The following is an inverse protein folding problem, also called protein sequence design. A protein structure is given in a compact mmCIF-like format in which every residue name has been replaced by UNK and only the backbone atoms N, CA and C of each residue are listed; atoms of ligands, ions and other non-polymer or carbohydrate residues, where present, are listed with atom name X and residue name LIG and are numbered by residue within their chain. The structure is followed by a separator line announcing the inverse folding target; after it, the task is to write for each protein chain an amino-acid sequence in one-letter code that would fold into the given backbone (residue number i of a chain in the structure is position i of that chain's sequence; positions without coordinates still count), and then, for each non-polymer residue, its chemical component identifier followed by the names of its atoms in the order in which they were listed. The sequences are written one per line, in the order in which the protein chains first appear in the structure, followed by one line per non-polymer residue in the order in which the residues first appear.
data_IF_637432941068
#
_entry.id   IF_637432941068
#
_cell.length_a   1.000
_cell.length_b   1.000
_cell.length_c   1.000
_cell.angle_alpha   90.00
_cell.angle_beta   90.00
_cell.angle_gamma   90.00
#
_symmetry.space_group_name_H-M   'P 1'
#
loop_
_entity.id
_entity.type
_entity.pdbx_description
1 polymer ?
#
# COMPACT_ATOMS: atom_id res chain seq x y z
N UNK A 1 -4.77 5.86 -26.26
CA UNK A 1 -4.17 7.39 -25.97
C UNK A 1 -3.73 6.57 -24.15
N UNK A 2 -2.84 6.72 -23.97
CA UNK A 2 -2.27 6.39 -22.52
C UNK A 2 -2.26 7.60 -21.55
N UNK A 3 -3.42 8.04 -20.67
CA UNK A 3 -3.94 8.75 -20.46
C UNK A 3 -2.98 9.56 -18.89
N UNK A 4 -1.73 8.42 -18.73
CA UNK A 4 -0.85 8.44 -18.05
C UNK A 4 0.19 8.70 -18.49
N UNK A 5 1.67 9.67 -18.25
CA UNK A 5 2.92 9.63 -18.56
C UNK A 5 3.52 8.86 -17.55
N UNK A 6 4.60 8.20 -17.54
CA UNK A 6 5.45 7.33 -16.48
C UNK A 6 5.73 8.56 -15.43
N UNK A 7 6.08 8.72 -15.60
CA UNK A 7 6.61 9.98 -14.27
C UNK A 7 5.41 10.65 -14.05
N UNK A 8 4.08 10.50 -14.76
CA UNK A 8 2.47 11.46 -13.53
C UNK A 8 2.24 9.83 -12.74
N UNK A 9 2.78 9.03 -12.80
CA UNK A 9 2.12 7.64 -12.48
C UNK A 9 3.20 7.67 -11.31
N UNK A 10 4.29 7.53 -11.35
CA UNK A 10 5.29 7.81 -9.98
C UNK A 10 5.06 8.65 -9.25
N UNK A 11 4.65 10.21 -9.62
CA UNK A 11 4.96 11.24 -8.98
C UNK A 11 3.30 11.09 -8.58
N UNK A 12 2.36 10.16 -8.55
CA UNK A 12 0.90 10.06 -8.04
C UNK A 12 1.00 8.97 -7.09
N UNK A 13 2.05 8.02 -7.30
CA UNK A 13 2.33 7.20 -5.96
C UNK A 13 3.12 7.53 -5.42
N UNK A 14 3.79 8.07 -5.34
CA UNK A 14 4.78 8.91 -4.29
C UNK A 14 4.14 9.68 -3.25
N UNK A 15 3.32 10.72 -3.99
CA UNK A 15 2.54 11.72 -3.30
C UNK A 15 1.47 10.30 -2.32
N UNK A 16 0.76 9.91 -3.13
CA UNK A 16 -0.19 8.19 -2.19
C UNK A 16 0.66 8.14 -0.96
N UNK A 17 2.04 7.56 -1.21
CA UNK A 17 2.21 6.99 -0.20
C UNK A 17 2.89 7.86 0.88
N UNK A 18 3.31 8.67 0.63
CA UNK A 18 3.04 10.24 1.71
C UNK A 18 2.21 10.14 2.61
N UNK A 19 0.86 10.07 1.49
CA UNK A 19 0.07 10.86 2.62
C UNK A 19 -0.58 9.43 3.38
N UNK A 20 -0.73 8.35 2.94
CA UNK A 20 -1.05 6.96 3.71
C UNK A 20 -0.47 6.78 4.57
N UNK A 21 1.12 6.80 4.85
CA UNK A 21 2.29 6.74 5.77
C UNK A 21 1.78 7.54 7.00
N UNK A 22 1.92 8.75 6.76
CA UNK A 22 1.48 10.06 7.45
C UNK A 22 0.27 9.89 8.34
N UNK A 23 -0.85 9.54 7.34
CA UNK A 23 -2.38 9.24 8.12
C UNK A 23 -2.04 7.85 9.07
N UNK A 24 -1.22 7.19 8.91
CA UNK A 24 -1.46 5.93 9.69
C UNK A 24 -0.56 6.37 10.67
N UNK A 25 0.37 6.67 10.83
CA UNK A 25 1.52 7.62 11.47
C UNK A 25 0.56 8.42 12.94
N UNK A 26 -0.25 9.39 12.56
CA UNK A 26 -0.93 10.32 12.75
C UNK A 26 -2.00 9.35 14.07
N UNK A 27 -2.47 8.54 13.25
CA UNK A 27 -3.90 8.09 13.48
C UNK A 27 -2.95 7.06 15.30
N UNK A 28 -1.28 6.79 15.06
CA UNK A 28 -0.76 5.23 15.78
C UNK A 28 -0.35 6.64 17.39
N UNK A 29 0.40 7.70 16.42
CA UNK A 29 0.70 8.85 17.38
C UNK A 29 -0.82 9.15 18.85
N UNK A 30 -1.78 9.56 17.66
CA UNK A 30 -3.67 9.42 18.79
C UNK A 30 -3.69 8.77 19.56
N UNK A 31 -3.75 7.27 19.25
CA UNK A 31 -4.17 5.95 19.91
C UNK A 31 -3.29 6.18 20.73
N UNK A 32 -1.55 6.13 20.70
CA UNK A 32 -0.72 6.10 22.13
C UNK A 32 -0.58 7.12 22.56
N UNK A 33 -0.83 8.10 22.37
CA UNK A 33 -0.51 9.73 23.00
C UNK A 33 1.15 9.46 23.19
N UNK A 34 1.67 9.31 21.94
CA UNK A 34 3.34 8.71 22.24
C UNK A 34 4.10 9.17 20.68
N UNK A 35 4.54 10.06 20.77
CA UNK A 35 5.47 10.14 19.13
C UNK A 35 5.87 9.50 18.85
N UNK A 36 6.62 8.87 19.44
CA UNK A 36 7.68 7.44 19.39
C UNK A 36 7.11 6.50 18.45
N UNK A 37 5.82 6.28 18.95
CA UNK A 37 5.18 4.89 18.89
C UNK A 37 4.73 5.22 16.78
N UNK A 38 4.59 6.73 16.99
CA UNK A 38 4.29 6.93 15.28
C UNK A 38 6.15 6.64 14.45
N UNK A 39 6.64 7.38 15.24
CA UNK A 39 8.27 6.52 14.04
C UNK A 39 8.57 5.44 14.33
N UNK A 40 8.01 4.40 15.07
CA UNK A 40 8.05 3.11 15.38
C UNK A 40 7.28 2.42 13.77
N UNK A 41 5.95 3.43 13.61
CA UNK A 41 4.74 2.88 12.82
C UNK A 41 5.47 3.12 11.24
N UNK A 42 6.09 4.30 10.92
CA UNK A 42 6.48 4.42 9.99
C UNK A 42 7.37 3.38 9.41
N UNK A 43 8.34 3.09 10.21
CA UNK A 43 9.61 2.19 9.84
C UNK A 43 9.02 0.27 9.54
N UNK A 44 7.75 -0.19 10.68
CA UNK A 44 7.37 -1.06 10.55
C UNK A 44 6.54 -1.47 8.86
N UNK A 45 5.64 -0.22 9.43
CA UNK A 45 4.38 -0.26 8.46
C UNK A 45 4.91 -0.55 6.80
N UNK A 46 5.60 0.29 6.19
CA UNK A 46 6.01 -0.28 5.00
C UNK A 46 6.85 -0.60 4.34
N UNK A 47 7.39 -2.11 5.19
CA UNK A 47 8.47 -3.11 4.72
C UNK A 47 6.78 -4.24 4.97
N UNK A 48 6.22 -4.13 6.01
CA UNK A 48 5.23 -5.12 6.50
C UNK A 48 3.92 -5.00 5.40
N UNK A 49 3.34 -3.44 4.50
CA UNK A 49 2.70 -3.81 3.44
C UNK A 49 3.39 -4.33 2.11
N UNK A 50 4.35 -4.00 2.06
CA UNK A 50 4.78 -4.74 1.29
C UNK A 50 5.05 -6.69 1.36
N UNK A 51 4.82 -7.28 2.22
CA UNK A 51 6.04 -8.30 2.50
C UNK A 51 3.89 -9.23 3.04
N UNK A 52 3.11 -7.68 3.23
CA UNK A 52 1.76 -8.50 3.10
C UNK A 52 1.01 -9.18 1.79
N UNK A 53 1.42 -8.03 0.78
CA UNK A 53 1.17 -7.81 -0.86
C UNK A 53 1.85 -8.78 -1.22
N UNK A 54 2.90 -8.95 -0.99
CA UNK A 54 3.25 -10.17 -1.47
C UNK A 54 2.74 -11.44 -1.16
N UNK A 55 2.48 -11.76 -0.22
CA UNK A 55 1.46 -12.97 0.31
C UNK A 55 0.14 -12.82 0.15
N UNK A 56 -0.67 -12.17 -0.23
CA UNK A 56 -1.86 -11.66 -0.62
C UNK A 56 -2.15 -11.84 -2.10
N UNK A 57 -0.74 -11.63 -3.03
CA UNK A 57 -0.72 -11.75 -4.27
C UNK A 57 -0.80 -13.41 -4.63
N UNK A 58 0.57 -14.26 -3.57
CA UNK A 58 0.94 -15.45 -3.74
C UNK A 58 -0.57 -16.58 -3.49
N UNK A 59 -1.31 -15.81 -2.43
CA UNK A 59 -2.68 -16.70 -1.83
C UNK A 59 -3.73 -15.97 -2.75
N UNK A 60 -3.71 -15.34 -4.02
CA UNK A 60 -4.50 -14.95 -4.68
C UNK A 60 -4.38 -15.69 -5.99
N UNK A 61 -3.61 -16.36 -6.29
CA UNK A 61 -2.59 -17.17 -7.72
C UNK A 61 -3.62 -18.33 -7.52
N UNK A 62 -3.81 -18.70 -5.93
CA UNK A 62 -4.65 -20.05 -5.93
C UNK A 62 -5.62 -20.27 -5.90
N UNK A 63 -6.57 -18.71 -6.09
CA UNK A 63 -7.27 -18.71 -6.22
C UNK A 63 -8.82 -18.33 -7.58
N UNK A 64 -9.74 -19.67 -7.79
CA UNK A 64 -9.78 -19.48 -9.44
C UNK A 64 -10.98 -18.45 -9.29
N UNK A 65 -11.89 -17.81 -8.55
CA UNK A 65 -12.49 -16.88 -8.39
C UNK A 65 -12.47 -15.62 -9.62
N UNK A 66 -13.24 -15.34 -10.29
CA UNK A 66 -12.84 -14.06 -11.19
C UNK A 66 -12.18 -14.40 -12.48
N UNK A 67 -11.39 -15.11 -12.41
CA UNK A 67 -10.90 -15.49 -13.68
C UNK A 67 -12.13 -15.83 -14.86
N UNK A 68 -12.52 -14.75 -15.55
CA UNK A 68 -13.53 -15.00 -16.93
C UNK A 68 -12.54 -15.99 -17.92
N UNK A 69 -13.08 -16.98 -18.27
CA UNK A 69 -12.92 -17.13 -19.75
C UNK A 69 -13.07 -16.34 -20.67
N UNK A 70 -11.18 -16.56 -21.85
CA UNK A 70 -11.26 -15.29 -23.05
C UNK A 70 -12.69 -16.10 -23.60
N UNK A 71 -13.48 -14.97 -23.83
CA UNK A 71 -14.55 -14.72 -24.75
C UNK A 71 -14.10 -15.11 -26.34
N UNK A 72 -14.11 -16.38 -26.75
CA UNK A 72 -13.74 -16.50 -28.12
C UNK A 72 -13.93 -15.84 -29.30
#
# INVERSE_FOLDING_TARGET
MDIYTRERVLAKTFVWRIIATLTGAAIAAILSGELETAGWFILIEFPLKMGFYYVHERAWETIEWGVAEPSA
#
